data_IF_394305250954
#
_entry.id   IF_394305250954
#
_cell.length_a   1.000
_cell.length_b   1.000
_cell.length_c   1.000
_cell.angle_alpha   90.00
_cell.angle_beta   90.00
_cell.angle_gamma   90.00
#
_symmetry.space_group_name_H-M   'P 1'
#
loop_
_entity.id
_entity.type
_entity.pdbx_description
1 polymer ?
#
# COMPACT_ATOMS: atom_id res chain seq x y z
N UNK A 1 -0.36 5.12 2.25
CA UNK A 1 0.20 5.19 3.71
C UNK A 1 0.81 6.25 3.99
N UNK A 2 0.80 7.51 3.03
CA UNK A 2 1.85 8.81 2.80
C UNK A 2 1.82 9.70 4.29
N UNK A 3 2.66 10.59 4.03
CA UNK A 3 2.60 11.49 4.99
C UNK A 3 1.04 11.99 5.76
N UNK A 4 0.31 11.51 5.00
CA UNK A 4 -1.20 12.64 5.39
C UNK A 4 -1.46 11.77 6.46
N UNK A 5 -1.38 10.77 7.08
CA UNK A 5 -2.36 9.57 8.17
C UNK A 5 -1.32 10.03 9.12
N UNK A 6 -0.68 10.73 9.12
CA UNK A 6 0.03 11.36 10.81
C UNK A 6 0.85 10.12 11.60
N UNK A 7 0.56 9.76 12.76
CA UNK A 7 0.97 9.01 13.32
C UNK A 7 0.51 7.69 12.82
N UNK A 8 -0.51 7.51 11.81
CA UNK A 8 -0.20 6.02 11.50
C UNK A 8 0.37 5.60 9.95
N UNK A 9 1.19 6.82 9.63
CA UNK A 9 2.25 6.48 8.30
C UNK A 9 3.09 5.70 8.27
N UNK A 10 3.06 4.89 7.33
CA UNK A 10 4.37 4.54 7.48
C UNK A 10 5.73 4.83 6.56
N UNK A 11 6.55 5.08 7.41
CA UNK A 11 7.69 5.73 7.60
C UNK A 11 8.67 5.09 5.50
N UNK A 12 8.47 6.28 5.39
CA UNK A 12 8.95 5.93 3.31
C UNK A 12 10.67 5.40 3.34
N UNK A 13 11.18 5.48 4.09
CA UNK A 13 12.71 4.88 4.32
C UNK A 13 12.43 3.35 4.15
N UNK A 14 11.38 2.78 5.42
CA UNK A 14 10.81 0.95 5.55
C UNK A 14 10.05 1.20 4.13
N UNK A 15 9.19 1.70 3.88
CA UNK A 15 8.73 1.56 2.02
C UNK A 15 9.41 0.86 0.85
N UNK A 16 10.54 1.97 0.67
CA UNK A 16 12.08 1.62 -0.05
C UNK A 16 12.26 0.69 0.14
N UNK A 17 12.55 0.35 1.63
CA UNK A 17 13.26 -0.96 1.99
C UNK A 17 12.27 -2.40 1.57
N UNK A 18 11.29 -2.14 2.43
CA UNK A 18 10.16 -3.04 1.49
C UNK A 18 10.73 -3.58 -0.16
N UNK A 19 10.50 -2.73 -1.08
CA UNK A 19 10.70 -2.77 -2.47
C UNK A 19 11.68 -3.38 -2.99
N UNK A 20 12.93 -2.77 -2.02
CA UNK A 20 14.77 -3.55 -2.28
C UNK A 20 14.02 -4.94 -2.13
N UNK A 21 13.83 -5.06 -1.15
CA UNK A 21 13.75 -6.71 -0.77
C UNK A 21 12.93 -7.66 -0.86
N UNK A 22 11.69 -7.23 -1.45
CA UNK A 22 11.11 -7.92 -2.63
C UNK A 22 11.26 -7.61 -3.79
N UNK A 23 11.86 -7.10 -4.64
CA UNK A 23 13.03 -7.34 -5.98
C UNK A 23 14.19 -8.01 -5.84
N UNK A 24 14.52 -8.39 -4.70
CA UNK A 24 15.96 -9.28 -4.70
C UNK A 24 15.57 -10.57 -4.63
N UNK A 25 13.92 -10.81 -4.31
CA UNK A 25 13.65 -12.38 -4.19
C UNK A 25 12.34 -12.43 -5.14
N UNK A 26 12.04 -11.54 -5.63
CA UNK A 26 10.92 -11.97 -6.74
C UNK A 26 10.83 -10.87 -8.02
N UNK A 27 10.27 -11.34 -8.75
CA UNK A 27 9.98 -10.73 -10.12
C UNK A 27 8.61 -9.39 -10.08
N UNK A 28 8.28 -8.63 -9.40
CA UNK A 28 7.29 -7.86 -8.73
C UNK A 28 6.91 -6.44 -10.23
N UNK A 29 5.69 -6.07 -10.49
CA UNK A 29 5.46 -4.77 -10.76
C UNK A 29 4.57 -3.98 -9.14
N UNK A 30 5.18 -3.02 -9.30
CA UNK A 30 4.05 -2.28 -7.92
C UNK A 30 3.60 -1.49 -8.42
N UNK A 31 2.11 -1.14 -7.34
CA UNK A 31 0.74 -0.16 -8.08
C UNK A 31 1.53 0.67 -6.59
N UNK A 32 1.20 1.55 -6.61
CA UNK A 32 1.09 2.71 -5.45
C UNK A 32 -0.39 3.36 -5.46
N UNK A 33 -1.05 3.57 -4.43
CA UNK A 33 -2.47 4.52 -4.23
C UNK A 33 -1.76 4.84 -3.80
N UNK A 34 -3.02 6.13 -3.67
CA UNK A 34 -3.51 6.98 -2.77
C UNK A 34 -4.30 8.23 -2.93
N UNK A 35 -4.81 9.14 -2.28
CA UNK A 35 -5.88 9.93 -2.65
C UNK A 35 -4.56 11.14 -3.25
N UNK A 36 -5.08 12.74 -4.25
CA UNK A 36 -4.29 13.58 -4.77
C UNK A 36 -3.02 14.00 -4.00
N UNK A 37 -3.19 13.66 -2.38
CA UNK A 37 -2.19 14.60 -1.40
C UNK A 37 -1.54 13.63 -1.71
N UNK A 38 -1.13 12.00 -1.72
CA UNK A 38 -0.37 11.51 -1.45
C UNK A 38 0.65 11.25 -2.80
N UNK A 39 0.54 11.84 -3.70
CA UNK A 39 1.03 11.76 -5.29
C UNK A 39 2.47 12.17 -5.22
N UNK A 40 2.60 13.67 -4.16
CA UNK A 40 4.85 13.55 -3.65
C UNK A 40 5.10 12.75 -2.96
N UNK A 41 4.26 12.19 -2.45
CA UNK A 41 5.52 10.83 -1.70
C UNK A 41 5.47 9.71 -2.37
N UNK A 42 4.45 9.36 -3.32
CA UNK A 42 4.12 8.32 -4.12
C UNK A 42 5.41 8.23 -5.29
N UNK A 43 5.49 9.67 -5.57
CA UNK A 43 6.69 10.09 -6.73
C UNK A 43 8.01 10.36 -6.05
N UNK A 44 8.55 10.93 -4.81
CA UNK A 44 9.62 10.21 -4.01
C UNK A 44 10.12 9.06 -4.18
N UNK A 45 8.61 7.69 -3.88
CA UNK A 45 9.29 6.19 -3.39
C UNK A 45 9.47 5.61 -5.25
N UNK A 46 8.52 6.39 -5.77
CA UNK A 46 9.09 6.01 -7.61
C UNK A 46 10.46 6.65 -7.83
N UNK A 47 11.07 7.68 -7.44
CA UNK A 47 12.21 8.43 -7.79
C UNK A 47 13.78 7.43 -6.72
N UNK A 48 13.20 6.86 -5.97
CA UNK A 48 14.15 6.33 -5.54
C UNK A 48 14.50 4.71 -6.00
N UNK A 49 14.00 4.60 -6.64
CA UNK A 49 14.01 2.81 -7.26
C UNK A 49 14.36 3.18 -8.68
N UNK A 50 14.57 4.61 -9.82
CA UNK A 50 14.34 4.95 -10.77
C UNK A 50 15.73 3.77 -11.45
N UNK A 51 16.80 3.97 -10.44
CA UNK A 51 18.47 3.78 -11.07
C UNK A 51 18.07 1.88 -11.20
N UNK A 52 17.48 1.17 -10.23
CA UNK A 52 16.99 -0.17 -9.94
C UNK A 52 16.58 -0.63 -10.62
N UNK A 53 15.63 0.05 -11.87
CA UNK A 53 15.13 -0.47 -13.06
C UNK A 53 13.60 -1.58 -12.18
N UNK A 54 12.96 -1.29 -10.94
CA UNK A 54 11.98 -1.00 -10.41
C UNK A 54 10.83 -0.51 -11.20
N UNK A 55 9.75 -1.18 -11.57
CA UNK A 55 8.29 -0.88 -12.09
C UNK A 55 7.58 -0.47 -11.32
N UNK A 56 7.17 0.30 -10.76
CA UNK A 56 6.66 1.64 -10.07
C UNK A 56 5.23 2.42 -10.33
N UNK A 57 4.08 1.79 -10.58
CA UNK A 57 3.08 2.53 -11.48
C UNK A 57 2.35 3.55 -10.31
N UNK A 58 2.29 4.96 -10.38
CA UNK A 58 1.64 5.61 -9.75
C UNK A 58 0.62 5.73 -10.16
N UNK A 59 -0.35 5.71 -8.88
CA UNK A 59 -2.22 5.58 -9.35
C UNK A 59 -2.51 6.49 -8.59
N UNK A 60 -2.52 7.28 -7.71
CA UNK A 60 -2.43 8.74 -6.75
C UNK A 60 -3.13 9.61 -7.40
N UNK A 61 -4.60 9.57 -6.74
CA UNK A 61 -5.52 10.30 -7.41
C UNK A 61 -6.13 10.57 -8.52
N UNK A 62 -5.85 9.30 -9.19
CA UNK A 62 -6.24 8.53 -10.57
C UNK A 62 -6.94 7.57 -11.04
N UNK A 63 -7.85 7.11 -9.65
CA UNK A 63 -8.68 6.59 -9.59
C UNK A 63 -10.27 6.81 -8.83
N UNK A 64 -11.31 6.50 -9.48
CA UNK A 64 -12.30 6.70 -8.23
C UNK A 64 -12.57 5.26 -7.98
N UNK A 65 -13.49 5.30 -6.15
CA UNK A 65 -14.05 4.17 -5.85
C UNK A 65 -13.59 2.87 -6.37
N UNK A 66 -15.12 2.67 -7.31
CA UNK A 66 -14.90 1.19 -8.08
C UNK A 66 -13.55 0.95 -8.72
N UNK A 67 -13.47 2.49 -9.62
CA UNK A 67 -11.41 1.78 -10.17
C UNK A 67 -10.49 1.16 -9.18
N UNK A 68 -10.43 1.72 -7.96
CA UNK A 68 -9.91 1.24 -7.15
C UNK A 68 -9.57 -0.14 -6.34
N UNK A 69 -11.41 -0.19 -6.09
CA UNK A 69 -11.68 -1.96 -6.02
C UNK A 69 -10.89 -2.72 -6.76
N UNK A 70 -11.61 -2.28 -8.62
CA UNK A 70 -11.30 -3.56 -9.45
C UNK A 70 -9.92 -4.08 -9.62
N UNK A 71 -9.32 -2.67 -9.07
CA UNK A 71 -7.78 -2.63 -9.92
C UNK A 71 -7.12 -3.41 -8.55
N UNK A 72 -7.37 -3.56 -7.21
CA UNK A 72 -7.13 -4.35 -5.63
C UNK A 72 -7.43 -5.75 -6.18
N UNK A 73 -8.79 -6.08 -6.77
CA UNK A 73 -9.33 -7.17 -6.95
C UNK A 73 -8.29 -8.02 -7.61
N UNK A 74 -7.63 -7.36 -8.51
CA UNK A 74 -6.74 -7.98 -9.43
C UNK A 74 -5.67 -8.27 -9.19
N UNK A 75 -4.68 -8.09 -7.89
CA UNK A 75 -3.63 -7.61 -7.27
C UNK A 75 -3.18 -9.37 -6.90
N UNK A 76 -1.87 -9.38 -6.84
CA UNK A 76 -1.27 -10.56 -6.24
C UNK A 76 -1.32 -10.48 -4.65
N UNK A 77 -1.13 -9.20 -4.08
CA UNK A 77 -0.88 -9.13 -2.97
C UNK A 77 -1.23 -7.61 -3.15
N UNK A 78 -2.12 -7.21 -1.70
CA UNK A 78 -1.84 -5.72 -1.01
C UNK A 78 -1.58 -5.49 0.07
N UNK A 79 0.16 -4.89 0.43
CA UNK A 79 0.29 -4.36 1.48
C UNK A 79 -0.23 -2.92 2.01
N UNK A 80 -0.65 -2.97 2.94
CA UNK A 80 -1.09 -1.51 3.44
C UNK A 80 -1.01 -1.31 4.97
N UNK A 81 -1.26 -0.01 5.22
CA UNK A 81 -1.70 0.45 6.81
C UNK A 81 -3.04 -0.12 7.28
N UNK A 82 -3.58 0.47 7.92
CA UNK A 82 -5.07 0.49 8.58
C UNK A 82 -5.44 1.57 7.97
N UNK A 83 -6.51 0.96 6.63
CA UNK A 83 -6.96 2.43 5.47
C UNK A 83 -7.76 1.58 5.02
N UNK A 84 -8.43 2.44 4.17
CA UNK A 84 -9.86 2.03 3.69
C UNK A 84 -9.58 0.68 2.34
N UNK A 85 -8.00 1.32 1.73
CA UNK A 85 -7.21 -0.04 0.57
C UNK A 85 -7.43 -1.69 1.22
N UNK A 86 -6.87 -1.30 2.53
CA UNK A 86 -6.67 -3.03 3.60
C UNK A 86 -7.72 -3.63 3.31
N UNK A 87 -9.11 -2.78 3.78
CA UNK A 87 -10.58 -3.91 4.05
C UNK A 87 -11.23 -3.54 3.07
N UNK A 88 -10.53 -2.92 1.79
CA UNK A 88 -11.17 -3.39 0.21
C UNK A 88 -10.35 -4.74 0.11
N UNK A 89 -9.48 -4.99 0.16
CA UNK A 89 -8.71 -6.29 -0.47
C UNK A 89 -9.06 -7.50 0.37
N UNK A 90 -9.87 -7.15 1.48
CA UNK A 90 -10.12 -8.38 2.28
C UNK A 90 -11.54 -8.56 1.24
N UNK A 91 -12.76 -7.33 1.65
CA UNK A 91 -13.40 -7.69 0.90
C UNK A 91 -13.66 -7.98 -0.93
N UNK A 92 -12.94 -8.14 -1.48
CA UNK A 92 -12.47 -8.68 -3.17
C UNK A 92 -11.69 -9.76 -2.72
N UNK A 93 -11.41 -10.79 -1.87
CA UNK A 93 -10.44 -11.83 -1.64
C UNK A 93 -8.94 -11.86 -1.78
N UNK A 94 -8.44 -10.78 -2.51
CA UNK A 94 -6.50 -10.15 -2.30
C UNK A 94 -6.09 -10.62 -0.87
N UNK A 95 -5.46 -11.17 -1.36
CA UNK A 95 -4.11 -11.30 0.57
C UNK A 95 -3.78 -9.95 0.20
N UNK A 96 -3.79 -9.94 2.03
CA UNK A 96 -3.29 -8.09 2.38
C UNK A 96 -2.34 -8.86 3.29
N UNK A 97 -1.64 -8.06 3.85
CA UNK A 97 -0.51 -7.51 4.55
C UNK A 97 -0.73 -6.52 5.25
N UNK A 98 -0.82 -6.43 6.36
CA UNK A 98 -1.48 -5.36 7.11
C UNK A 98 -0.29 -4.54 7.44
N UNK A 99 0.41 -3.54 7.67
CA UNK A 99 1.05 -3.07 8.45
C UNK A 99 0.69 -1.99 9.48
N UNK A 100 0.66 -2.47 10.83
CA UNK A 100 -0.11 -2.07 11.84
C UNK A 100 0.80 -1.37 12.67
N UNK A 101 1.12 0.09 13.08
CA UNK A 101 2.23 0.56 13.90
C UNK A 101 1.36 1.07 15.04
N UNK A 102 1.39 2.30 15.32
CA UNK A 102 0.30 2.94 16.14
C UNK A 102 -1.14 2.67 15.82
N UNK A 103 -2.27 2.04 16.33
CA UNK A 103 -3.12 1.97 15.68
C UNK A 103 -3.88 2.79 16.39
N UNK A 104 -5.36 3.35 15.30
CA UNK A 104 -6.53 4.35 15.17
C UNK A 104 -7.17 4.27 16.78
N UNK A 105 -6.93 3.33 17.48
CA UNK A 105 -7.11 3.56 19.01
C UNK A 105 -6.40 3.02 19.80
N UNK A 106 -5.80 3.48 21.24
CA UNK A 106 -5.33 2.87 21.90
C UNK A 106 -5.42 1.37 22.82
N UNK A 107 -6.80 0.72 22.09
CA UNK A 107 -7.70 -0.02 22.53
C UNK A 107 -8.16 -1.09 21.52
N UNK A 108 -8.09 -0.41 20.10
CA UNK A 108 -8.49 -1.36 19.18
C UNK A 108 -7.47 -1.22 18.14
N UNK A 109 -6.93 -2.55 17.76
CA UNK A 109 -6.50 -2.70 16.41
C UNK A 109 -7.93 -3.29 15.65
N UNK A 110 -8.05 -2.10 14.56
CA UNK A 110 -8.91 -2.85 13.40
C UNK A 110 -8.83 -3.75 12.64
N UNK A 111 -8.88 -4.62 12.63
CA UNK A 111 -8.23 -6.24 12.32
C UNK A 111 -8.98 -6.35 10.71
N UNK A 112 -8.33 -6.59 9.54
CA UNK A 112 -8.77 -6.91 8.68
C UNK A 112 -9.96 -8.25 8.43
N UNK A 113 -11.38 -8.30 7.86
CA UNK A 113 -12.19 -9.14 7.66
C UNK A 113 -12.09 -10.26 6.79
N UNK A 114 -10.59 -11.33 6.64
CA UNK A 114 -10.80 -12.14 5.93
C UNK A 114 -9.99 -12.92 6.45
N UNK A 115 -10.08 -14.74 5.29
CA UNK A 115 -9.49 -15.43 6.13
C UNK A 115 -7.94 -15.60 5.26
N UNK A 116 -7.65 -14.73 4.72
CA UNK A 116 -6.66 -14.72 3.60
C UNK A 116 -5.44 -13.55 4.12
N UNK A 117 -5.30 -13.20 5.60
CA UNK A 117 -4.93 -12.35 6.00
C UNK A 117 -3.37 -12.87 6.70
N UNK A 118 -2.41 -12.32 6.09
CA UNK A 118 -0.78 -13.01 6.25
C UNK A 118 -0.41 -11.81 7.18
#
# INVERSE_FOLDING_TARGET
>A
GGQNKGSRHYPTELAQQVITQLTKQLQCQFFVFGDQSESQDNACLRHAHYHHEVQITDLSGKTTLPILIDNIAVMDLMISIDSGPMHMACAVGTPCIALVGFGTSPWSIVEPKNDNFI
#
